data_IF_741724292874
#
_entry.id   IF_741724292874
#
_cell.length_a   1.000
_cell.length_b   1.000
_cell.length_c   1.000
_cell.angle_alpha   90.00
_cell.angle_beta   90.00
_cell.angle_gamma   90.00
#
_symmetry.space_group_name_H-M   'P 1'
#
loop_
_entity.id
_entity.type
_entity.pdbx_description
1 polymer ?
#
# COMPACT_ATOMS: atom_id res chain seq x y z
N UNK A 1 6.35 -8.36 25.99
CA UNK A 1 4.95 -7.60 25.19
C UNK A 1 6.00 -6.34 24.48
N UNK A 2 6.10 -6.47 23.44
CA UNK A 2 6.69 -5.05 22.92
C UNK A 2 5.42 -4.20 22.60
N UNK A 3 5.06 -3.42 23.65
CA UNK A 3 4.23 -2.26 23.28
C UNK A 3 4.73 -0.86 22.31
N UNK A 4 4.85 -1.04 21.08
CA UNK A 4 5.42 -0.72 19.67
C UNK A 4 4.07 -0.61 19.38
N UNK A 5 3.58 0.35 19.71
CA UNK A 5 2.19 1.81 18.92
C UNK A 5 3.00 1.88 17.87
N UNK A 6 2.08 1.74 16.30
CA UNK A 6 2.26 2.11 15.24
C UNK A 6 2.40 3.74 15.46
N UNK A 7 3.41 4.45 14.68
CA UNK A 7 3.57 5.94 13.84
C UNK A 7 4.05 6.33 12.79
N UNK A 8 3.13 6.96 12.06
CA UNK A 8 3.21 7.33 10.72
C UNK A 8 4.14 7.88 10.73
N UNK A 9 5.12 8.24 9.71
CA UNK A 9 6.06 9.11 9.35
C UNK A 9 5.46 10.68 8.78
N UNK A 10 4.61 10.12 7.78
CA UNK A 10 4.02 11.51 7.10
C UNK A 10 2.56 11.37 6.57
N UNK A 11 1.52 12.64 6.13
CA UNK A 11 0.33 11.92 5.42
C UNK A 11 0.78 12.34 3.45
N UNK A 12 0.31 11.16 2.98
CA UNK A 12 0.21 11.57 1.85
C UNK A 12 -0.19 12.91 1.51
N UNK A 13 0.22 13.71 0.56
CA UNK A 13 -0.17 14.49 -0.44
C UNK A 13 -2.27 14.17 -0.72
N UNK A 14 -2.20 13.39 -1.45
CA UNK A 14 -4.01 12.77 -1.36
C UNK A 14 -3.81 11.06 -1.06
N UNK A 15 -5.27 10.86 -0.63
CA UNK A 15 -5.35 9.55 -1.17
C UNK A 15 -4.89 8.81 -2.74
N UNK A 16 -4.36 7.34 -2.29
CA UNK A 16 -4.43 6.78 -3.69
C UNK A 16 -5.41 5.82 -3.32
N UNK A 17 -6.32 5.81 -4.86
CA UNK A 17 -7.53 5.08 -5.03
C UNK A 17 -7.03 3.62 -5.40
N UNK A 18 -8.02 2.73 -4.95
CA UNK A 18 -8.05 0.98 -5.28
C UNK A 18 -7.98 1.10 -6.70
N UNK A 19 -8.84 1.92 -7.72
CA UNK A 19 -8.48 1.93 -9.31
C UNK A 19 -7.32 2.51 -9.48
N UNK A 20 -6.60 3.23 -9.06
CA UNK A 20 -5.32 3.59 -9.01
C UNK A 20 -4.56 2.51 -8.90
N UNK A 21 -4.64 1.81 -8.10
CA UNK A 21 -4.20 0.74 -7.37
C UNK A 21 -3.55 -0.18 -8.40
N UNK A 22 -5.09 -0.59 -8.90
CA UNK A 22 -5.45 -1.73 -10.03
C UNK A 22 -5.22 -1.84 -11.33
N UNK A 23 -5.04 -0.03 -11.66
CA UNK A 23 -4.80 0.47 -12.89
C UNK A 23 -3.14 0.61 -13.09
N UNK A 24 -2.41 0.24 -12.51
CA UNK A 24 -0.90 0.90 -11.99
C UNK A 24 -0.03 -0.24 -12.17
N UNK A 25 0.66 -0.55 -13.39
CA UNK A 25 1.49 -1.72 -14.09
C UNK A 25 2.49 -2.36 -12.77
N UNK A 26 3.56 -1.40 -12.50
CA UNK A 26 4.02 -1.74 -10.99
C UNK A 26 3.75 -2.23 -9.88
N UNK A 27 2.04 -2.17 -9.66
CA UNK A 27 1.17 -2.94 -8.53
C UNK A 27 0.73 -3.95 -8.65
N UNK A 28 1.02 -4.65 -9.88
CA UNK A 28 -0.06 -5.52 -10.40
C UNK A 28 0.28 -7.07 -9.98
N UNK A 29 1.30 -6.92 -9.01
CA UNK A 29 1.54 -8.35 -7.83
C UNK A 29 1.30 -8.11 -6.59
N UNK A 30 0.21 -7.01 -6.10
CA UNK A 30 0.22 -6.46 -4.67
C UNK A 30 -1.02 -7.46 -4.05
N UNK A 31 -0.72 -7.77 -2.84
CA UNK A 31 -1.49 -8.66 -2.42
C UNK A 31 -3.08 -7.94 -2.46
N UNK A 32 -3.16 -6.76 -1.88
CA UNK A 32 -4.21 -6.06 -1.96
C UNK A 32 -4.87 -6.42 -2.74
N UNK A 33 -4.60 -6.10 -4.74
CA UNK A 33 -5.43 -6.34 -5.30
C UNK A 33 -5.75 -7.42 -6.22
N UNK A 34 -5.28 -8.79 -5.58
CA UNK A 34 -5.39 -10.21 -5.94
C UNK A 34 -6.93 -10.66 -5.49
N UNK A 35 -7.63 -11.14 -6.43
CA UNK A 35 -9.36 -11.70 -6.46
C UNK A 35 -9.13 -12.84 -5.07
N UNK A 36 -10.29 -12.19 -4.18
CA UNK A 36 -10.57 -12.66 -3.26
C UNK A 36 -9.73 -12.85 -2.39
N UNK A 37 -8.89 -11.68 -2.31
CA UNK A 37 -8.10 -11.08 -0.71
C UNK A 37 -9.06 -10.60 0.46
N UNK A 38 -8.80 -11.03 1.28
CA UNK A 38 -9.51 -10.66 2.86
C UNK A 38 -8.82 -10.16 3.90
N UNK A 39 -7.33 -10.19 3.65
CA UNK A 39 -5.96 -10.10 5.03
C UNK A 39 -5.98 -8.33 5.11
N UNK A 40 -6.04 -8.11 6.47
CA UNK A 40 -6.39 -6.77 6.91
C UNK A 40 -4.50 -6.43 7.21
N UNK A 41 -3.74 -7.31 7.31
CA UNK A 41 -2.59 -6.89 7.04
C UNK A 41 -2.01 -7.73 6.27
N UNK A 42 -1.29 -7.17 5.31
CA UNK A 42 -0.54 -7.67 4.70
C UNK A 42 0.81 -7.54 4.30
N UNK A 43 1.99 -8.15 3.87
CA UNK A 43 3.68 -7.67 3.48
C UNK A 43 3.13 -6.80 2.14
N UNK A 44 4.05 -6.17 2.19
CA UNK A 44 4.51 -5.14 1.36
C UNK A 44 6.22 -5.13 0.24
N UNK A 45 6.31 -5.36 -1.04
CA UNK A 45 7.86 -5.04 -0.94
C UNK A 45 8.11 -3.21 -0.74
N UNK A 46 9.34 -3.42 -0.93
CA UNK A 46 9.98 -1.98 -0.76
C UNK A 46 9.69 -1.55 -2.25
N UNK A 47 9.41 -1.74 -3.24
CA UNK A 47 8.80 -1.28 -4.45
C UNK A 47 7.57 -1.37 -4.62
N UNK A 48 6.96 -1.59 -4.17
CA UNK A 48 5.08 -1.41 -3.82
C UNK A 48 4.98 -0.16 -2.91
N UNK A 49 5.80 -0.22 -1.98
CA UNK A 49 5.48 0.58 -0.91
C UNK A 49 6.52 2.49 -1.69
N UNK A 50 7.33 2.08 -2.14
CA UNK A 50 7.86 3.46 -3.19
C UNK A 50 6.32 3.86 -3.78
N UNK A 51 6.57 3.08 -4.51
CA UNK A 51 5.43 3.32 -6.15
C UNK A 51 3.98 4.07 -5.11
N UNK A 52 3.41 3.32 -3.98
CA UNK A 52 2.23 3.99 -3.46
C UNK A 52 2.52 5.51 -3.09
N UNK A 53 3.79 5.50 -2.15
CA UNK A 53 4.10 6.94 -1.51
C UNK A 53 4.65 7.77 -3.10
N UNK A 54 5.15 7.52 -4.40
CA UNK A 54 5.33 8.59 -5.76
C UNK A 54 3.89 8.99 -5.66
N UNK A 55 2.81 8.01 -6.10
CA UNK A 55 1.80 8.29 -6.35
C UNK A 55 0.49 9.15 -5.29
N UNK A 56 1.12 8.82 -4.26
CA UNK A 56 0.11 9.87 -3.38
C UNK A 56 0.43 11.17 -2.93
N UNK A 57 1.92 11.45 -3.67
CA UNK A 57 3.09 12.77 -3.65
C UNK A 57 3.55 12.59 -1.93
#
# INVERSE_FOLDING_TARGET
MVDGGIKGERPLGRPVTLAEIKGNPNLKNMLLIRKGMRLSIQPVTKEEFEEIVRVGG
#
